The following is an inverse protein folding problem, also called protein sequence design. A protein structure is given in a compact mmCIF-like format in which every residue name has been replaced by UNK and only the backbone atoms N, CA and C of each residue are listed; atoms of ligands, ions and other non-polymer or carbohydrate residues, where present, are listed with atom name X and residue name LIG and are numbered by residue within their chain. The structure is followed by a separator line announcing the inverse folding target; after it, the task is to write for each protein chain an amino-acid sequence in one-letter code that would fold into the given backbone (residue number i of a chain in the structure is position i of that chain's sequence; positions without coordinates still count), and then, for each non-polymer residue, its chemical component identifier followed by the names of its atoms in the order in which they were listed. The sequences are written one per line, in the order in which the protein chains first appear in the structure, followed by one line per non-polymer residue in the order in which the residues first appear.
data_IF_803682555284
#
_entry.id   IF_803682555284
#
_cell.length_a   1.000
_cell.length_b   1.000
_cell.length_c   1.000
_cell.angle_alpha   90.00
_cell.angle_beta   90.00
_cell.angle_gamma   90.00
#
_symmetry.space_group_name_H-M   'P 1'
#
loop_
_entity.id
_entity.type
_entity.pdbx_description
1 polymer ?
#
# COMPACT_ATOMS: atom_id res chain seq x y z
N UNK A 1 15.37 2.53 10.83
CA UNK A 1 16.07 1.73 9.13
C UNK A 1 16.71 0.32 9.26
N UNK A 2 16.06 -0.58 8.70
CA UNK A 2 16.45 -1.51 8.88
C UNK A 2 17.85 -1.88 8.57
N UNK A 3 18.74 -2.96 9.30
CA UNK A 3 19.88 -3.37 9.56
C UNK A 3 20.02 -4.56 8.40
N UNK A 4 20.75 -4.32 7.35
CA UNK A 4 20.82 -5.67 6.29
C UNK A 4 20.28 -7.01 7.05
N UNK A 5 20.63 -7.32 7.96
CA UNK A 5 20.73 -8.93 8.46
C UNK A 5 19.46 -8.78 8.97
N UNK A 6 18.41 -8.04 9.04
CA UNK A 6 17.16 -8.23 10.00
C UNK A 6 15.89 -9.03 9.09
N UNK A 7 16.02 -9.02 8.13
CA UNK A 7 15.28 -9.57 7.04
C UNK A 7 15.31 -10.42 5.86
N UNK A 8 15.48 -11.55 5.88
CA UNK A 8 16.20 -12.56 4.62
C UNK A 8 15.14 -12.26 3.77
N UNK A 9 15.13 -12.41 2.24
CA UNK A 9 14.60 -12.15 0.96
C UNK A 9 15.16 -14.01 0.65
N UNK A 10 14.04 -14.51 0.75
CA UNK A 10 14.07 -16.08 0.22
C UNK A 10 13.76 -16.35 -1.49
N UNK A 11 12.75 -15.73 -1.64
CA UNK A 11 12.94 -15.24 -3.05
C UNK A 11 12.04 -14.01 -3.74
N UNK A 12 12.07 -14.01 -4.63
CA UNK A 12 11.50 -12.38 -5.71
C UNK A 12 10.38 -12.99 -6.98
N UNK A 13 9.92 -12.60 -7.26
CA UNK A 13 9.01 -12.71 -8.45
C UNK A 13 8.12 -11.16 -8.96
N UNK A 14 8.04 -11.57 -10.72
CA UNK A 14 7.54 -10.32 -11.08
C UNK A 14 6.42 -10.68 -11.72
N UNK A 15 4.91 -10.06 -11.03
CA UNK A 15 3.31 -10.23 -12.02
C UNK A 15 3.06 -9.32 -12.69
N UNK A 16 3.23 -9.14 -14.59
CA UNK A 16 3.05 -8.63 -15.24
C UNK A 16 1.40 -8.27 -15.15
N UNK A 17 0.85 -6.85 -15.36
CA UNK A 17 -0.55 -6.86 -15.83
C UNK A 17 -1.02 -6.77 -16.84
N UNK A 18 -1.32 -7.76 -17.50
CA UNK A 18 -1.71 -7.54 -19.34
C UNK A 18 -2.94 -6.25 -19.53
N UNK A 19 -3.38 -6.18 -18.29
CA UNK A 19 -4.25 -5.04 -18.55
C UNK A 19 -3.65 -3.66 -18.15
N UNK A 20 -2.26 -3.12 -17.91
CA UNK A 20 -1.79 -1.90 -17.68
C UNK A 20 -1.13 -1.63 -18.74
N UNK A 21 -1.37 -0.53 -19.12
CA UNK A 21 -0.75 0.81 -20.25
C UNK A 21 0.07 1.48 -19.72
N UNK A 22 0.55 1.57 -18.26
CA UNK A 22 1.80 2.07 -17.57
C UNK A 22 2.79 1.26 -16.99
N UNK A 23 3.14 0.02 -17.50
CA UNK A 23 3.89 -0.86 -17.32
C UNK A 23 3.67 -1.41 -15.73
N UNK A 24 2.45 -1.14 -15.57
CA UNK A 24 2.62 -1.87 -14.11
C UNK A 24 2.46 -3.08 -13.85
N UNK A 25 2.82 -3.66 -12.52
CA UNK A 25 3.12 -5.29 -12.47
C UNK A 25 3.17 -5.41 -11.09
N UNK A 26 3.24 -6.87 -10.31
CA UNK A 26 3.27 -6.94 -8.80
C UNK A 26 4.41 -7.32 -8.49
N UNK A 27 4.98 -6.60 -7.70
CA UNK A 27 6.51 -7.27 -7.18
C UNK A 27 6.29 -8.18 -6.01
N UNK A 28 6.31 -9.72 -5.77
CA UNK A 28 6.15 -10.41 -4.67
C UNK A 28 7.53 -10.47 -4.05
N UNK A 29 7.24 -10.61 -2.73
CA UNK A 29 8.71 -11.15 -1.97
C UNK A 29 8.63 -11.92 -0.94
N UNK A 30 9.23 -13.40 -1.06
CA UNK A 30 9.06 -14.12 0.21
C UNK A 30 10.14 -13.74 0.91
N UNK A 31 10.02 -13.31 2.12
CA UNK A 31 10.90 -13.23 3.63
C UNK A 31 10.82 -14.09 4.52
N UNK A 32 11.65 -13.65 5.23
CA UNK A 32 11.69 -14.50 6.37
C UNK A 32 12.08 -12.99 7.66
N UNK A 33 11.45 -12.95 8.57
CA UNK A 33 11.65 -11.71 9.69
C UNK A 33 11.66 -12.43 10.93
N UNK A 34 12.30 -12.19 11.63
CA UNK A 34 12.28 -13.23 13.25
C UNK A 34 11.73 -14.73 13.58
N UNK A 35 12.46 -15.04 12.24
CA UNK A 35 11.94 -16.92 12.40
C UNK A 35 10.70 -17.10 11.65
N UNK A 36 9.67 -16.01 11.28
CA UNK A 36 8.19 -15.74 10.54
C UNK A 36 8.44 -15.62 9.41
N UNK A 37 7.55 -16.32 8.57
CA UNK A 37 7.13 -15.99 6.93
C UNK A 37 6.64 -14.72 7.01
N UNK A 38 6.76 -14.08 6.02
CA UNK A 38 6.32 -12.97 5.12
C UNK A 38 6.22 -12.55 4.04
N UNK A 39 5.26 -12.29 3.43
CA UNK A 39 5.04 -12.92 1.82
C UNK A 39 4.87 -10.80 1.80
N UNK A 40 5.61 -10.49 0.94
CA UNK A 40 5.50 -8.54 0.69
C UNK A 40 5.51 -8.44 -0.59
N UNK A 41 3.83 -8.07 -0.97
CA UNK A 41 3.57 -7.17 -2.27
C UNK A 41 3.57 -6.40 -2.30
N UNK A 42 4.29 -5.73 -3.30
CA UNK A 42 4.29 -4.26 -3.77
C UNK A 42 3.78 -4.02 -5.07
N UNK A 43 2.91 -3.45 -4.87
CA UNK A 43 2.36 -2.64 -6.62
C UNK A 43 2.03 -1.21 -7.10
N UNK A 44 2.21 -0.69 -7.59
CA UNK A 44 1.62 0.86 -8.19
C UNK A 44 0.40 0.54 -9.35
N UNK A 45 -0.68 0.72 -9.06
CA UNK A 45 -1.68 0.52 -9.66
C UNK A 45 -2.77 1.81 -10.61
N UNK A 46 -2.84 1.42 -11.76
CA UNK A 46 -3.12 2.24 -12.73
C UNK A 46 -3.58 3.30 -12.04
N UNK A 47 -2.68 4.63 -13.05
CA UNK A 47 -3.25 5.87 -12.10
C UNK A 47 -4.22 6.60 -13.06
N UNK A 48 -4.30 7.79 -13.21
CA UNK A 48 -5.85 8.44 -13.41
C UNK A 48 -7.14 7.78 -13.08
N UNK A 49 -8.18 9.15 -13.30
CA UNK A 49 -9.62 8.92 -12.84
C UNK A 49 -10.31 7.32 -14.17
N UNK A 50 -10.05 7.94 -15.13
CA UNK A 50 -10.25 7.05 -16.29
C UNK A 50 -9.65 5.74 -16.38
N UNK A 51 -9.00 5.34 -15.81
CA UNK A 51 -8.57 3.90 -15.88
C UNK A 51 -9.11 3.10 -14.38
N UNK A 52 -10.54 3.24 -14.00
CA UNK A 52 -11.10 2.84 -13.15
C UNK A 52 -11.19 1.13 -13.19
N UNK A 53 -11.75 0.89 -14.18
CA UNK A 53 -11.99 -0.38 -14.62
C UNK A 53 -10.48 -1.28 -14.71
N UNK A 54 -9.50 -0.42 -15.63
CA UNK A 54 -8.31 -1.50 -15.26
C UNK A 54 -7.27 -1.37 -13.65
N UNK A 55 -7.61 -0.51 -12.83
CA UNK A 55 -7.51 -0.85 -11.26
C UNK A 55 -8.06 -1.57 -11.04
N UNK A 56 -9.20 -1.83 -10.92
CA UNK A 56 -10.19 -2.55 -10.35
C UNK A 56 -9.99 -4.02 -10.73
N UNK A 57 -9.69 -4.36 -11.70
CA UNK A 57 -9.01 -5.68 -12.63
C UNK A 57 -7.49 -6.10 -12.21
N UNK A 58 -6.92 -5.06 -12.25
CA UNK A 58 -5.62 -5.05 -11.28
C UNK A 58 -5.90 -5.69 -10.23
N UNK A 59 -6.89 -5.02 -8.82
CA UNK A 59 -7.05 -4.55 -7.32
C UNK A 59 -7.32 -6.38 -6.99
N UNK A 60 -8.56 -7.02 -7.57
CA UNK A 60 -8.87 -8.15 -8.20
C UNK A 60 -7.28 -8.98 -8.26
N UNK A 61 -6.93 -8.96 -9.29
CA UNK A 61 -5.75 -9.65 -9.33
C UNK A 61 -5.00 -10.01 -7.57
N UNK A 62 -4.46 -8.69 -7.49
CA UNK A 62 -3.69 -8.40 -5.94
C UNK A 62 -4.34 -9.30 -5.45
N UNK A 63 -5.94 -9.17 -4.92
CA UNK A 63 -6.41 -9.76 -3.89
C UNK A 63 -6.44 -11.23 -3.78
N UNK A 64 -6.10 -11.52 -5.40
CA UNK A 64 -6.37 -13.23 -5.68
C UNK A 64 -4.94 -13.89 -5.33
N UNK A 65 -3.89 -12.83 -5.16
CA UNK A 65 -2.84 -13.35 -5.43
C UNK A 65 -2.64 -13.60 -3.74
N UNK A 66 -2.32 -12.13 -2.96
CA UNK A 66 -2.84 -12.93 -1.26
C UNK A 66 -3.67 -14.05 -0.67
N UNK A 67 -4.00 -14.13 -1.18
CA UNK A 67 -5.73 -15.48 -0.60
C UNK A 67 -5.03 -16.55 -1.04
N UNK A 68 -3.60 -16.82 -2.06
CA UNK A 68 -3.34 -18.07 -2.91
C UNK A 68 -1.84 -18.47 -1.50
N UNK A 69 -1.48 -17.17 -1.21
CA UNK A 69 -0.54 -17.72 -0.24
C UNK A 69 -0.45 -18.47 0.95
N UNK A 70 0.07 -19.26 1.20
CA UNK A 70 -0.02 -20.42 2.09
C UNK A 70 -0.72 -19.51 3.65
N UNK A 71 -1.32 -20.54 4.65
CA UNK A 71 -1.94 -19.76 5.91
C UNK A 71 -1.56 -20.03 7.08
N UNK A 72 -0.22 -20.16 6.80
CA UNK A 72 1.12 -20.55 7.90
C UNK A 72 1.75 -19.15 7.90
N UNK A 73 1.64 -17.88 6.49
CA UNK A 73 2.42 -17.09 6.06
C UNK A 73 1.54 -16.02 6.90
N UNK A 74 2.36 -14.66 6.83
CA UNK A 74 1.83 -13.48 6.96
C UNK A 74 2.05 -12.79 5.54
N UNK A 75 0.88 -12.15 4.63
CA UNK A 75 1.06 -11.22 3.54
C UNK A 75 0.78 -9.66 4.32
N UNK A 76 1.54 -9.01 3.69
CA UNK A 76 1.74 -8.07 3.55
C UNK A 76 1.65 -6.65 2.03
N UNK A 77 0.26 -6.37 1.71
CA UNK A 77 0.01 -6.42 0.40
C UNK A 77 -0.47 -4.70 0.30
N UNK A 78 0.88 -3.68 -0.68
CA UNK A 78 0.54 -2.08 -0.77
C UNK A 78 1.14 -1.64 -1.60
N UNK A 79 1.43 -0.22 -1.50
CA UNK A 79 1.89 0.68 -2.88
C UNK A 79 1.36 1.76 -2.71
N UNK A 80 0.95 2.30 -3.92
CA UNK A 80 0.09 3.63 -4.28
C UNK A 80 -0.52 2.46 -5.29
N UNK A 81 -1.53 2.31 -4.90
CA UNK A 81 -2.98 2.03 -5.36
C UNK A 81 -3.92 2.69 -6.32
N UNK A 82 -3.75 4.30 -6.15
CA UNK A 82 -4.43 4.63 -7.16
C UNK A 82 -5.94 5.16 -6.82
N UNK A 83 -6.06 4.30 -5.85
CA UNK A 83 -7.72 3.85 -5.46
C UNK A 83 -8.81 4.71 -4.54
N UNK A 84 -10.22 4.20 -5.27
CA UNK A 84 -10.91 5.66 -4.83
C UNK A 84 -11.94 4.71 -3.76
N UNK A 85 -12.85 4.69 -2.85
CA UNK A 85 -13.04 4.01 -1.66
C UNK A 85 -14.51 2.85 -2.81
N UNK A 86 -15.24 3.46 -3.47
CA UNK A 86 -16.33 3.12 -4.06
C UNK A 86 -15.74 2.15 -5.48
N UNK A 87 -14.30 1.92 -6.01
CA UNK A 87 -13.79 0.94 -6.91
C UNK A 87 -13.43 -0.39 -5.95
N UNK A 88 -12.68 -0.25 -4.44
CA UNK A 88 -12.64 -1.12 -3.23
C UNK A 88 -14.72 -1.55 -3.33
N UNK A 89 -15.35 -1.44 -2.97
CA UNK A 89 -16.81 -1.57 -2.75
C UNK A 89 -16.99 -2.48 -4.07
N UNK A 90 -16.70 -1.86 -5.44
CA UNK A 90 -16.97 -2.49 -6.31
C UNK A 90 -16.32 -4.03 -6.76
N UNK A 91 -15.67 -4.26 -6.15
CA UNK A 91 -14.72 -5.43 -6.19
C UNK A 91 -14.99 -6.24 -5.24
N UNK A 92 -16.06 -6.20 -4.21
CA UNK A 92 -16.71 -6.93 -3.38
C UNK A 92 -15.82 -6.29 -1.65
N UNK A 93 -15.69 -5.57 -1.72
CA UNK A 93 -14.47 -5.02 -0.30
C UNK A 93 -13.36 -5.94 -0.45
N UNK A 94 -12.99 -5.07 1.17
CA UNK A 94 -11.83 -6.29 1.30
C UNK A 94 -11.86 -7.44 1.82
N UNK A 95 -11.39 -8.87 1.33
CA UNK A 95 -11.45 -9.83 0.89
C UNK A 95 -11.78 -9.87 2.55
N UNK A 96 -12.44 -11.18 2.68
CA UNK A 96 -12.31 -12.05 4.32
C UNK A 96 -11.10 -12.71 4.64
N UNK A 97 -10.87 -12.32 5.78
CA UNK A 97 -9.61 -12.45 6.21
C UNK A 97 -8.36 -11.75 6.04
N UNK A 98 -8.63 -10.65 4.88
CA UNK A 98 -7.25 -9.41 5.19
C UNK A 98 -8.40 -7.96 6.00
N UNK A 99 -7.24 -7.30 5.96
CA UNK A 99 -7.97 -5.98 7.01
C UNK A 99 -6.76 -4.75 6.25
N UNK A 100 -7.81 -3.95 6.05
CA UNK A 100 -7.02 -2.16 5.71
C UNK A 100 -5.89 -1.52 6.71
N UNK A 101 -5.15 -1.37 6.74
CA UNK A 101 -4.56 -1.17 7.94
C UNK A 101 -4.73 0.18 8.39
N UNK A 102 -5.16 1.81 7.73
CA UNK A 102 -5.57 2.17 8.60
C UNK A 102 -6.99 1.96 8.74
N UNK A 103 -7.55 1.44 8.40
CA UNK A 103 -9.31 1.04 8.86
C UNK A 103 -8.66 0.20 10.64
N UNK A 104 -8.09 -0.90 10.31
CA UNK A 104 -7.40 -1.47 11.98
C UNK A 104 -6.80 -0.61 12.19
N UNK A 105 -5.60 0.33 12.77
CA UNK A 105 -5.40 0.93 13.06
C UNK A 105 -6.08 2.37 13.84
N UNK A 106 -7.42 2.52 13.35
CA UNK A 106 -8.57 3.35 13.88
C UNK A 106 -8.74 4.42 13.12
N UNK A 107 -8.76 3.97 11.99
CA UNK A 107 -9.17 5.12 10.95
C UNK A 107 -9.20 7.19 11.17
N UNK A 108 -7.75 7.11 11.92
CA UNK A 108 -7.56 8.64 11.79
C UNK A 108 -7.79 9.67 10.64
N UNK A 109 -8.60 10.55 10.75
CA UNK A 109 -8.49 11.18 9.71
C UNK A 109 -7.64 11.92 9.49
N UNK A 110 -6.60 12.46 10.25
CA UNK A 110 -5.42 13.49 9.99
C UNK A 110 -4.38 12.39 8.98
N UNK A 111 -4.78 10.95 8.89
CA UNK A 111 -3.83 10.19 8.95
C UNK A 111 -4.54 9.57 7.50
N UNK A 112 -5.40 10.05 7.18
CA UNK A 112 -6.10 9.78 5.78
C UNK A 112 -5.43 9.65 4.34
N UNK A 113 -5.38 11.13 3.85
CA UNK A 113 -5.07 10.92 3.01
C UNK A 113 -3.64 11.38 2.68
N UNK A 114 -2.92 10.45 1.66
CA UNK A 114 -1.68 10.07 1.21
C UNK A 114 -0.95 10.96 0.23
N UNK A 115 -2.00 11.62 -0.47
CA UNK A 115 -1.66 12.35 -2.07
C UNK A 115 -3.13 13.94 -1.32
N UNK A 116 -2.56 15.13 -1.31
CA UNK A 116 -3.17 16.14 -0.40
C UNK A 116 -2.82 17.57 -1.18
N UNK A 117 -2.97 17.70 -2.19
CA UNK A 117 -3.01 19.13 -2.72
C UNK A 117 -3.24 20.59 -2.47
N UNK A 118 -3.92 20.38 -0.96
CA UNK A 118 -4.38 21.25 0.04
C UNK A 118 -2.95 21.43 0.77
N UNK A 119 -2.05 21.07 1.08
CA UNK A 119 -1.10 20.42 1.60
C UNK A 119 0.20 20.64 1.19
N UNK A 120 0.32 19.52 -0.11
CA UNK A 120 1.60 19.24 -1.12
C UNK A 120 1.34 20.39 -2.14
N UNK A 121 2.60 20.81 -2.49
CA UNK A 121 2.43 21.88 -3.79
C UNK A 121 3.91 21.22 -5.10
N UNK A 122 3.81 19.99 -4.62
CA UNK A 122 5.19 19.91 -5.78
C UNK A 122 4.23 19.65 -7.25
N UNK A 123 3.28 19.61 -7.09
CA UNK A 123 2.27 19.36 -8.53
C UNK A 123 1.47 20.99 -8.38
N UNK A 124 1.70 21.38 -10.00
CA UNK A 124 0.82 22.37 -10.15
C UNK A 124 -0.33 22.11 -11.26
N UNK A 125 -1.51 21.95 -11.20
CA UNK A 125 -2.26 21.48 -11.92
C UNK A 125 -2.68 22.56 -13.03
N UNK A 126 -2.75 24.05 -12.45
CA UNK A 126 -3.30 25.39 -12.88
C UNK A 126 -4.68 25.24 -11.88
N UNK A 127 -4.39 26.71 -10.55
CA UNK A 127 -5.61 26.75 -10.13
C UNK A 127 -6.03 25.81 -9.02
N UNK A 128 -7.05 26.17 -8.12
CA UNK A 128 -7.24 25.78 -6.83
C UNK A 128 -7.30 24.73 -7.15
N UNK A 129 -6.36 23.73 -6.59
CA UNK A 129 -6.77 21.85 -6.59
C UNK A 129 -7.10 21.80 -5.07
N UNK A 130 -8.32 21.07 -4.51
CA UNK A 130 -8.55 20.77 -3.36
C UNK A 130 -9.05 19.48 -3.33
N UNK A 131 -8.01 18.60 -4.12
CA UNK A 131 -8.19 17.46 -4.31
C UNK A 131 -7.04 16.83 -3.18
N UNK A 132 -7.83 15.62 -2.34
CA UNK A 132 -7.28 14.80 -1.41
C UNK A 132 -7.54 13.10 -1.68
N UNK A 133 -6.41 12.40 -1.71
CA UNK A 133 -6.96 11.14 -2.01
C UNK A 133 -6.69 9.99 -1.04
N UNK A 134 -6.38 9.13 -0.64
CA UNK A 134 -6.01 8.12 0.40
C UNK A 134 -5.67 6.95 -1.13
N UNK A 135 -4.91 7.36 -1.60
CA UNK A 135 -4.31 6.36 -3.16
C UNK A 135 -2.97 5.46 -2.40
N UNK A 136 -2.54 5.87 -1.35
CA UNK A 136 -1.25 4.14 -0.93
C UNK A 136 -2.02 3.72 0.18
N UNK A 137 -2.18 2.56 -0.01
CA UNK A 137 -3.08 1.68 1.02
C UNK A 137 -2.27 0.18 1.10
N UNK A 138 -2.18 -0.09 2.45
CA UNK A 138 -1.23 -1.56 2.99
C UNK A 138 -2.55 -2.25 3.55
N UNK A 139 -2.75 -3.58 3.31
CA UNK A 139 -3.61 -4.68 3.47
C UNK A 139 -2.65 -5.74 4.27
N UNK A 140 -3.01 -6.73 4.99
CA UNK A 140 -2.85 -7.27 6.07
C UNK A 140 -3.79 -8.89 5.80
N UNK A 141 -3.02 -9.75 5.39
CA UNK A 141 -3.53 -10.97 5.82
C UNK A 141 -3.04 -11.88 7.14
N UNK A 142 -3.34 -12.39 8.13
CA UNK A 142 -2.55 -12.93 9.12
C UNK A 142 -2.65 -13.81 8.70
N UNK A 143 -1.07 -14.73 9.34
CA UNK A 143 -1.11 -15.70 9.63
C UNK A 143 -2.04 -16.53 10.62
N UNK A 144 -2.16 -18.09 10.48
CA UNK A 144 -3.18 -18.69 11.52
C UNK A 144 -2.01 -19.97 12.09
N UNK A 145 -1.59 -19.40 13.61
CA UNK A 145 -2.30 -18.58 14.40
C UNK A 145 -1.19 -17.13 13.62
N UNK A 146 -1.92 -15.70 14.10
CA UNK A 146 -1.25 -14.28 13.92
C UNK A 146 0.18 -14.22 14.63
N UNK A 147 0.96 -13.97 13.95
CA UNK A 147 2.22 -13.48 14.48
C UNK A 147 2.75 -11.92 14.23
N UNK A 148 2.29 -11.05 13.65
CA UNK A 148 2.35 -10.43 13.83
C UNK A 148 1.10 -9.27 13.55
N UNK A 149 0.88 -8.30 14.92
CA UNK A 149 -0.46 -7.41 14.70
C UNK A 149 -0.14 -5.91 13.92
N UNK A 150 -0.44 -5.40 14.05
CA UNK A 150 -0.50 -3.54 13.73
C UNK A 150 -0.77 -2.92 14.81
N UNK A 151 0.61 -1.63 15.26
CA UNK A 151 0.82 -1.10 16.44
C UNK A 151 0.41 0.12 16.21
N UNK A 152 0.86 0.69 14.84
CA UNK A 152 0.72 2.26 14.55
C UNK A 152 0.51 2.09 13.11
N UNK A 153 0.37 3.56 12.46
CA UNK A 153 -0.13 3.85 11.32
C UNK A 153 0.36 5.39 11.01
N UNK A 154 1.29 5.78 10.52
CA UNK A 154 1.70 7.29 10.28
C UNK A 154 1.87 7.82 8.76
N UNK A 155 1.36 8.54 8.60
CA UNK A 155 2.30 9.84 7.42
C UNK A 155 3.60 10.02 8.18
N UNK A 156 4.39 9.98 6.61
CA UNK A 156 6.25 10.74 6.74
C UNK A 156 6.39 11.45 5.56
N UNK A 157 7.62 12.17 6.03
CA UNK A 157 8.07 12.94 4.48
C UNK A 157 6.91 14.44 4.39
N UNK A 158 6.09 14.77 5.35
CA UNK A 158 5.63 15.92 5.47
C UNK A 158 6.74 17.38 5.88
N UNK A 159 7.62 17.19 6.07
CA UNK A 159 8.80 18.33 5.73
C UNK A 159 9.35 18.70 4.77
N UNK A 160 9.66 20.21 4.10
CA UNK A 160 10.08 20.56 2.95
C UNK A 160 11.54 19.95 3.30
N UNK A 161 12.34 20.11 2.07
CA UNK A 161 13.85 19.71 1.86
C UNK A 161 14.25 21.33 2.29
N UNK A 162 15.00 21.86 2.82
CA UNK A 162 15.69 22.65 2.90
C UNK A 162 15.90 23.92 2.20
N UNK A 163 16.95 22.93 0.84
CA UNK A 163 17.66 23.64 0.00
C UNK A 163 16.35 23.91 -1.33
N UNK A 164 15.73 22.52 -1.59
CA UNK A 164 14.60 22.55 -3.04
C UNK A 164 13.53 23.21 -2.82
N UNK A 165 13.46 23.45 -1.65
CA UNK A 165 11.68 24.28 -1.25
C UNK A 165 10.86 23.77 -1.26
N UNK A 166 10.75 22.06 -1.93
CA UNK A 166 9.86 21.01 -2.20
C UNK A 166 9.97 20.09 -1.17
N UNK A 167 8.69 19.38 -0.92
CA UNK A 167 8.62 17.94 -0.79
C UNK A 167 9.21 16.67 -1.36
N UNK A 168 9.41 16.18 -0.19
CA UNK A 168 10.10 14.86 -0.95
C UNK A 168 9.20 13.83 -1.69
N UNK A 169 8.22 14.04 -2.31
CA UNK A 169 7.35 13.53 -3.11
C UNK A 169 5.89 14.48 -2.95
N UNK A 170 4.94 14.66 -3.96
CA UNK A 170 3.89 14.98 -4.03
C UNK A 170 3.09 13.90 -3.17
N UNK A 171 3.04 12.53 -3.11
CA UNK A 171 2.89 11.35 -2.11
C UNK A 171 3.53 11.85 -0.64
N UNK A 172 2.91 11.66 0.30
CA UNK A 172 3.04 11.65 1.72
C UNK A 172 3.62 9.94 1.47
N UNK A 173 4.53 9.70 2.33
CA UNK A 173 5.17 7.67 2.99
C UNK A 173 4.08 7.51 4.05
N UNK A 174 3.83 6.40 3.79
CA UNK A 174 3.32 4.96 4.86
C UNK A 174 4.50 4.96 5.72
N UNK A 175 4.43 5.18 7.12
CA UNK A 175 5.24 4.60 8.30
C UNK A 175 4.19 3.28 9.00
N UNK A 176 4.14 1.95 9.37
CA UNK A 176 3.72 1.55 9.87
C UNK A 176 4.44 0.14 10.82
N UNK A 177 4.18 0.12 11.93
CA UNK A 177 4.92 -0.19 13.01
C UNK A 177 4.01 -1.86 13.30
N UNK A 178 4.45 -2.88 13.33
CA UNK A 178 4.03 -4.05 13.75
C UNK A 178 4.50 -4.82 14.99
N UNK A 179 3.84 -5.24 16.09
CA UNK A 179 4.48 -6.09 17.15
C UNK A 179 3.99 -7.18 16.17
N UNK A 180 5.64 -7.80 16.98
CA UNK A 180 5.89 -9.53 16.58
C UNK A 180 4.97 -10.22 17.92
N UNK A 181 4.04 -11.23 17.48
CA UNK A 181 3.44 -11.66 18.48
C UNK A 181 4.63 -13.63 19.16
#
# INVERSE_FOLDING_TARGET
LCKKDTVRCNSFSVAEFNSSKMERHIVLAQTTFNNKDVVLLNTHLESMGYSSEVRKVQLRRCFRQCKKEGSEKTVIFGGDLNLRDHEVDACGGVPAGMEDLWEVCGSDPDLCYTWDMTRNDNLDFGGRNNARLRFDRVYIRHSQPATFVPASFQLIGQKRLQVELCFPSDHWGLAIQFRCL
#
